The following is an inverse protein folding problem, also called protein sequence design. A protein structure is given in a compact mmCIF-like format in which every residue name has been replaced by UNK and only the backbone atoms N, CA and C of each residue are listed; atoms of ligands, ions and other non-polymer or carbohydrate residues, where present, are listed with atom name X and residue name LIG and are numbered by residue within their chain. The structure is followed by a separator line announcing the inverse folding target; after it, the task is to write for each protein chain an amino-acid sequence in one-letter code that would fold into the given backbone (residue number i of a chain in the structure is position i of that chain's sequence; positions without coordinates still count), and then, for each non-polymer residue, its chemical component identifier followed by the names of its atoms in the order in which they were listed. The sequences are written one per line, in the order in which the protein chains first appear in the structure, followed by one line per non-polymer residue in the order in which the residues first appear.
data_IF_979088680369
#
_entry.id   IF_979088680369
#
_cell.length_a   1.000
_cell.length_b   1.000
_cell.length_c   1.000
_cell.angle_alpha   90.00
_cell.angle_beta   90.00
_cell.angle_gamma   90.00
#
_symmetry.space_group_name_H-M   'P 1'
#
loop_
_entity.id
_entity.type
_entity.pdbx_description
1 polymer ?
#
# COMPACT_ATOMS: atom_id res chain seq x y z
N UNK A 1 12.87 57.82 30.13
CA UNK A 1 13.37 57.18 31.38
C UNK A 1 14.42 56.03 30.78
N UNK A 2 15.92 55.93 31.32
CA UNK A 2 16.41 54.96 30.84
C UNK A 2 16.48 53.94 32.25
N UNK A 3 16.35 52.33 31.50
CA UNK A 3 15.88 51.38 32.28
C UNK A 3 17.22 51.25 33.35
N UNK A 4 18.51 51.81 32.86
CA UNK A 4 19.85 52.01 33.27
C UNK A 4 20.10 52.36 34.81
N UNK A 5 19.27 53.65 34.89
CA UNK A 5 19.02 54.38 35.67
C UNK A 5 18.29 54.06 36.97
N UNK A 6 17.21 53.27 36.34
CA UNK A 6 16.53 52.62 37.40
C UNK A 6 17.04 51.44 37.95
N UNK A 7 17.14 50.63 37.29
CA UNK A 7 18.47 49.57 38.12
C UNK A 7 19.49 50.15 38.89
N UNK A 8 19.90 51.01 38.28
CA UNK A 8 21.17 51.87 39.18
C UNK A 8 20.99 51.86 40.58
N UNK A 9 19.74 52.53 41.04
CA UNK A 9 19.02 52.72 42.13
C UNK A 9 18.51 51.57 42.96
N UNK A 10 18.75 50.85 42.48
CA UNK A 10 17.94 49.27 43.45
C UNK A 10 19.56 48.57 44.99
N UNK A 11 19.27 48.42 45.45
CA UNK A 11 19.89 47.86 46.33
C UNK A 11 20.34 46.41 46.13
N UNK A 12 21.49 45.56 46.43
CA UNK A 12 22.23 44.59 45.75
C UNK A 12 21.34 43.07 45.97
N UNK A 13 20.39 43.35 46.97
CA UNK A 13 19.06 42.22 47.12
C UNK A 13 18.48 42.55 46.08
N UNK A 14 17.86 43.59 45.88
CA UNK A 14 16.53 44.54 44.84
C UNK A 14 17.63 44.01 43.36
N UNK A 15 18.86 43.82 43.26
CA UNK A 15 19.04 43.63 41.76
C UNK A 15 19.03 42.42 41.29
N UNK A 16 19.63 41.49 42.43
CA UNK A 16 19.69 39.95 42.87
C UNK A 16 18.43 39.71 42.09
N UNK A 17 17.18 39.87 42.98
CA UNK A 17 16.13 39.98 42.63
C UNK A 17 15.27 39.98 41.54
N UNK A 18 15.48 41.40 41.03
CA UNK A 18 14.97 41.32 38.87
C UNK A 18 15.80 41.05 38.53
N UNK A 19 17.05 40.44 38.87
CA UNK A 19 18.00 39.76 37.72
C UNK A 19 17.24 38.15 38.02
N UNK A 20 16.93 37.53 38.40
CA UNK A 20 16.09 36.57 39.02
C UNK A 20 14.88 35.60 38.07
N UNK A 21 14.28 37.18 38.46
CA UNK A 21 12.90 37.49 37.83
C UNK A 21 12.95 37.64 36.35
N UNK A 22 13.93 38.51 35.78
CA UNK A 22 14.22 38.82 34.78
C UNK A 22 14.31 37.15 34.03
N UNK A 23 15.39 36.72 34.54
CA UNK A 23 15.35 35.20 33.91
C UNK A 23 14.51 34.43 33.82
N UNK A 24 13.84 34.07 35.11
CA UNK A 24 12.62 33.45 35.06
C UNK A 24 11.37 33.90 33.86
N UNK A 25 11.30 35.21 33.65
CA UNK A 25 10.42 35.50 32.79
C UNK A 25 10.93 34.99 31.45
N UNK A 26 12.25 35.18 30.81
CA UNK A 26 12.77 34.90 29.57
C UNK A 26 12.65 33.16 29.57
N UNK A 27 12.84 32.97 30.51
CA UNK A 27 12.76 31.23 30.45
C UNK A 27 11.49 30.39 30.48
N UNK A 28 10.47 31.11 30.62
CA UNK A 28 9.21 30.76 31.03
C UNK A 28 8.50 31.89 29.38
N UNK A 29 9.07 32.51 28.77
CA UNK A 29 8.66 33.15 27.41
C UNK A 29 9.15 32.08 26.76
N UNK A 30 10.11 31.30 26.43
CA UNK A 30 11.38 30.74 25.69
C UNK A 30 10.42 28.66 25.75
N UNK A 31 10.25 28.61 27.01
CA UNK A 31 8.93 27.95 27.50
C UNK A 31 7.60 27.66 26.39
N UNK A 32 7.50 29.26 26.76
CA UNK A 32 5.72 29.17 26.03
C UNK A 32 6.07 29.35 24.24
N UNK A 33 7.20 30.08 23.73
CA UNK A 33 7.46 29.95 22.09
C UNK A 33 7.84 28.40 21.82
N UNK A 34 8.48 27.56 22.33
CA UNK A 34 8.72 25.99 22.52
C UNK A 34 7.13 25.51 21.92
N UNK A 35 6.47 25.13 23.40
CA UNK A 35 4.68 24.67 23.22
C UNK A 35 4.22 25.66 22.37
N UNK A 36 4.19 26.81 21.98
CA UNK A 36 3.20 27.32 20.59
C UNK A 36 3.85 26.63 19.83
N UNK A 37 4.68 26.38 19.38
CA UNK A 37 5.51 26.03 18.10
C UNK A 37 5.35 24.78 17.71
N UNK A 38 4.77 23.55 19.01
CA UNK A 38 4.58 22.53 18.81
C UNK A 38 3.55 22.24 18.51
N UNK A 39 2.61 23.34 19.28
CA UNK A 39 0.90 23.52 18.36
C UNK A 39 1.13 23.71 17.12
N UNK A 40 1.71 24.48 16.65
CA UNK A 40 1.05 25.19 15.79
C UNK A 40 1.73 24.69 14.58
N UNK A 41 2.80 23.71 15.19
CA UNK A 41 3.96 22.93 13.54
C UNK A 41 2.93 21.75 12.72
N UNK A 42 2.67 21.89 11.79
CA UNK A 42 2.05 20.55 11.34
C UNK A 42 2.86 19.90 10.39
N UNK A 43 3.61 18.52 10.78
CA UNK A 43 4.39 17.87 10.09
C UNK A 43 3.61 18.05 8.78
N UNK A 44 4.67 18.80 7.63
CA UNK A 44 4.00 18.43 6.04
C UNK A 44 5.01 17.40 5.43
N UNK A 45 4.73 16.56 5.02
CA UNK A 45 5.78 15.62 4.29
C UNK A 45 6.37 16.27 2.96
N UNK A 46 7.59 16.00 3.06
CA UNK A 46 8.78 16.08 2.28
C UNK A 46 9.01 15.48 1.58
N UNK A 47 9.06 15.91 -0.08
CA UNK A 47 9.59 14.87 -1.15
C UNK A 47 11.08 14.47 -1.04
N UNK A 48 11.71 13.45 -0.97
CA UNK A 48 13.28 13.15 -1.06
C UNK A 48 13.37 12.24 -0.03
N UNK A 49 14.43 11.63 0.06
CA UNK A 49 14.86 10.61 1.05
C UNK A 49 15.08 8.85 0.39
N UNK A 50 15.60 8.30 1.24
CA UNK A 50 15.38 7.09 1.10
C UNK A 50 14.75 5.91 2.37
N UNK A 51 14.02 5.07 1.47
CA UNK A 51 13.62 4.22 2.95
C UNK A 51 14.02 2.38 1.91
N UNK A 52 14.56 2.22 3.19
CA UNK A 52 15.03 0.79 3.07
C UNK A 52 13.88 -0.52 3.66
N UNK A 53 12.65 -1.45 3.30
CA UNK A 53 11.94 -1.80 4.06
C UNK A 53 12.70 -3.52 3.88
N UNK A 54 12.51 -4.35 5.13
CA UNK A 54 12.58 -5.63 4.85
C UNK A 54 11.52 -6.71 5.14
N UNK A 55 11.45 -7.56 4.20
CA UNK A 55 10.13 -8.18 3.90
C UNK A 55 10.27 -9.72 3.91
N UNK A 56 9.66 -11.06 4.38
CA UNK A 56 10.05 -12.05 4.67
C UNK A 56 9.11 -12.36 3.30
N UNK A 57 10.00 -13.44 2.63
CA UNK A 57 9.64 -14.28 1.85
C UNK A 57 10.47 -13.45 0.20
N UNK A 58 10.35 -14.45 -0.90
CA UNK A 58 11.18 -13.39 -1.94
C UNK A 58 9.28 -13.28 -3.12
N UNK A 59 9.67 -12.44 -3.69
CA UNK A 59 8.70 -12.56 -4.86
C UNK A 59 8.99 -13.18 -6.12
N UNK A 60 7.53 -13.98 -6.40
CA UNK A 60 8.12 -14.53 -7.53
C UNK A 60 7.25 -14.04 -8.47
N UNK A 61 5.97 -13.25 -8.47
CA UNK A 61 5.36 -12.78 -9.31
C UNK A 61 4.61 -11.32 -8.82
N UNK A 62 5.38 -10.49 -9.89
CA UNK A 62 4.78 -8.96 -9.45
C UNK A 62 3.84 -9.06 -10.74
N UNK A 63 2.79 -9.20 -10.04
CA UNK A 63 1.70 -9.51 -11.23
C UNK A 63 0.36 -9.61 -10.86
N UNK A 64 -0.25 -8.65 -10.97
CA UNK A 64 -2.07 -8.54 -10.50
C UNK A 64 -2.71 -9.57 -10.38
N UNK A 65 -2.31 -10.68 -11.57
CA UNK A 65 -2.86 -11.78 -11.30
C UNK A 65 -2.98 -12.96 -11.21
N UNK A 66 -1.39 -13.45 -10.67
CA UNK A 66 -0.49 -14.23 -10.13
C UNK A 66 -0.37 -13.62 -9.03
N UNK A 67 -0.25 -12.65 -7.70
CA UNK A 67 0.26 -11.80 -6.78
C UNK A 67 0.23 -13.01 -6.10
N UNK A 68 0.49 -14.50 -5.12
CA UNK A 68 0.18 -14.76 -3.87
C UNK A 68 0.47 -14.96 -2.67
N UNK A 69 2.00 -14.37 -3.07
CA UNK A 69 2.56 -14.31 -1.35
C UNK A 69 2.63 -12.49 -1.24
N UNK A 70 2.51 -12.37 0.31
CA UNK A 70 3.00 -11.19 0.91
C UNK A 70 4.18 -10.26 -0.24
N UNK A 71 5.09 -10.56 -0.05
CA UNK A 71 6.11 -9.93 -1.10
C UNK A 71 5.61 -9.95 -2.35
N UNK A 72 4.82 -10.48 -3.04
CA UNK A 72 4.44 -10.49 -4.28
C UNK A 72 3.20 -9.32 -4.45
N UNK A 73 2.55 -9.39 -3.83
CA UNK A 73 1.38 -8.57 -3.28
C UNK A 73 1.95 -6.95 -2.94
N UNK A 74 2.93 -7.12 -1.94
CA UNK A 74 3.78 -5.74 -1.60
C UNK A 74 4.17 -5.01 -3.15
N UNK A 75 4.91 -5.72 -3.70
CA UNK A 75 5.38 -5.03 -5.16
C UNK A 75 4.73 -4.84 -5.69
N UNK A 76 3.42 -5.74 -6.40
CA UNK A 76 2.16 -5.67 -7.14
C UNK A 76 1.60 -4.29 -6.47
N UNK A 77 0.78 -3.98 -5.44
CA UNK A 77 0.47 -2.95 -5.28
C UNK A 77 1.56 -1.53 -5.22
N UNK A 78 2.66 -1.42 -5.21
CA UNK A 78 3.24 -0.08 -5.09
C UNK A 78 3.79 -0.01 -7.35
N UNK A 79 3.67 -1.43 -7.64
CA UNK A 79 4.37 -1.16 -9.12
C UNK A 79 2.72 -0.81 -10.11
N UNK A 80 1.69 -1.46 -10.02
CA UNK A 80 0.27 -1.66 -10.19
C UNK A 80 -0.59 -0.62 -9.86
N UNK A 81 -1.36 -0.02 -10.64
CA UNK A 81 -2.50 0.77 -10.47
C UNK A 81 -4.33 -0.05 -10.56
N UNK A 82 -5.28 0.04 -9.61
CA UNK A 82 -6.72 -0.37 -10.52
C UNK A 82 -7.21 0.78 -10.78
N UNK A 83 -8.60 0.66 -10.84
CA UNK A 83 -9.32 1.66 -11.11
C UNK A 83 -9.82 2.43 -10.31
N UNK A 84 -9.85 1.65 -9.07
CA UNK A 84 -10.18 2.23 -7.46
C UNK A 84 -8.38 1.63 -6.56
N UNK A 85 -8.86 2.54 -5.27
CA UNK A 85 -7.36 1.99 -4.74
C UNK A 85 -8.61 2.15 -2.99
N UNK A 86 -7.96 1.41 -2.44
CA UNK A 86 -8.36 1.20 -1.11
C UNK A 86 -7.30 2.04 -0.39
N UNK A 87 -8.22 2.91 0.40
CA UNK A 87 -7.21 3.82 1.83
C UNK A 87 -6.70 2.65 2.74
N UNK A 88 -5.94 3.25 4.00
CA UNK A 88 -5.61 2.51 4.59
C UNK A 88 -6.71 2.52 6.05
N UNK A 89 -7.80 3.25 5.88
CA UNK A 89 -9.10 3.15 6.65
C UNK A 89 -10.25 2.59 5.85
N UNK A 90 -9.49 1.56 4.47
CA UNK A 90 -10.77 0.64 4.34
C UNK A 90 -11.64 1.83 3.08
N UNK A 91 -11.77 2.73 2.76
CA UNK A 91 -12.61 3.34 2.23
C UNK A 91 -11.71 3.32 0.24
N UNK A 92 -12.73 3.22 -0.86
CA UNK A 92 -12.17 3.19 -2.01
C UNK A 92 -12.51 4.44 -2.56
N UNK A 93 -11.36 4.91 -3.30
CA UNK A 93 -11.20 6.12 -4.00
C UNK A 93 -10.62 5.68 -5.69
N UNK A 94 -11.11 6.65 -6.20
CA UNK A 94 -10.65 6.78 -7.77
C UNK A 94 -9.00 6.92 -8.02
N UNK A 95 -8.50 5.98 -8.56
CA UNK A 95 -7.25 5.57 -9.12
C UNK A 95 -7.21 6.07 -9.95
N UNK A 96 -6.40 4.96 -11.12
CA UNK A 96 -6.98 5.37 -12.62
C UNK A 96 -8.52 5.84 -13.12
N UNK A 97 -9.05 5.37 -12.62
CA UNK A 97 -10.12 6.12 -12.60
C UNK A 97 -10.82 7.35 -12.29
N UNK A 98 -10.93 8.43 -13.17
CA UNK A 98 -11.66 9.34 -12.75
C UNK A 98 -12.57 9.58 -11.89
N UNK A 99 -13.71 8.84 -12.56
CA UNK A 99 -14.88 8.55 -11.78
C UNK A 99 -15.48 7.12 -12.18
N UNK A 100 -16.66 7.21 -11.32
CA UNK A 100 -17.19 5.97 -11.59
C UNK A 100 -19.09 5.94 -11.12
N UNK A 101 -19.66 4.94 -11.81
CA UNK A 101 -21.66 4.66 -11.33
C UNK A 101 -21.64 3.51 -11.50
N UNK A 102 -22.69 3.45 -10.68
CA UNK A 102 -22.94 2.44 -10.22
C UNK A 102 -24.71 2.27 -10.40
N UNK A 103 -25.07 1.34 -11.52
CA UNK A 103 -26.93 1.13 -11.45
C UNK A 103 -27.54 0.82 -10.42
N UNK A 104 -28.80 1.66 -10.58
CA UNK A 104 -29.59 1.50 -9.53
C UNK A 104 -30.09 -0.21 -8.60
N UNK A 105 -29.58 -0.98 -9.74
CA UNK A 105 -29.65 -2.73 -9.11
C UNK A 105 -28.57 -2.99 -9.06
N UNK A 106 -27.45 -2.05 -8.93
CA UNK A 106 -26.45 -2.70 -8.25
C UNK A 106 -25.64 -4.11 -9.18
N UNK A 107 -26.03 -3.56 -10.57
CA UNK A 107 -25.31 -5.16 -11.49
C UNK A 107 -24.32 -4.85 -12.44
N UNK A 108 -24.39 -2.98 -13.12
CA UNK A 108 -23.50 -2.16 -13.79
C UNK A 108 -22.87 -1.35 -13.01
N UNK A 109 -21.48 -0.90 -13.71
CA UNK A 109 -20.15 -0.48 -12.82
C UNK A 109 -19.85 0.15 -14.46
N UNK A 110 -19.94 1.53 -14.63
CA UNK A 110 -19.16 2.44 -15.22
C UNK A 110 -17.98 2.96 -14.80
N UNK A 111 -16.89 2.77 -15.56
CA UNK A 111 -16.20 3.88 -14.79
C UNK A 111 -15.19 4.52 -16.47
N UNK A 112 -14.87 5.35 -15.69
CA UNK A 112 -13.63 6.52 -16.94
C UNK A 112 -12.60 6.23 -16.61
N UNK A 113 -11.94 6.32 -17.50
CA UNK A 113 -10.28 6.36 -16.97
C UNK A 113 -9.83 7.78 -16.88
N UNK A 114 -8.72 8.49 -16.22
CA UNK A 114 -8.26 9.79 -16.66
C UNK A 114 -7.61 9.48 -17.78
N UNK A 115 -7.19 10.86 -18.60
CA UNK A 115 -6.99 11.64 -19.49
C UNK A 115 -5.32 11.13 -19.75
N UNK A 116 -5.32 11.18 -18.59
CA UNK A 116 -3.65 11.47 -18.09
C UNK A 116 -3.13 10.37 -17.55
N UNK A 117 -4.18 8.97 -17.29
CA UNK A 117 -3.77 8.32 -16.93
C UNK A 117 -2.33 7.42 -18.19
N UNK A 118 -1.29 6.81 -17.38
CA UNK A 118 -0.01 6.25 -18.43
C UNK A 118 0.49 5.59 -17.64
N UNK A 119 1.19 3.78 -18.41
CA UNK A 119 2.03 3.29 -17.94
C UNK A 119 3.37 3.86 -17.19
N UNK A 120 4.13 2.96 -16.97
CA UNK A 120 5.97 3.50 -16.23
C UNK A 120 6.31 3.96 -17.89
N UNK A 121 6.21 3.14 -19.36
CA UNK A 121 6.86 3.32 -20.86
C UNK A 121 6.12 4.36 -21.13
N UNK A 122 5.21 5.25 -20.39
CA UNK A 122 5.00 6.45 -21.00
C UNK A 122 3.45 5.62 -21.50
N UNK A 123 3.08 4.65 -22.11
CA UNK A 123 2.02 4.60 -22.80
C UNK A 123 0.40 4.75 -22.31
N UNK A 124 -0.18 5.61 -23.06
CA UNK A 124 -1.67 5.53 -22.37
C UNK A 124 -2.84 4.44 -22.00
N UNK A 125 -3.15 4.70 -20.89
CA UNK A 125 -3.66 3.58 -19.80
C UNK A 125 -5.58 3.54 -20.80
N UNK A 126 -5.88 2.62 -21.70
CA UNK A 126 -7.00 2.88 -21.89
C UNK A 126 -8.16 1.52 -21.38
N UNK A 127 -9.43 1.57 -21.90
CA UNK A 127 -10.24 0.73 -21.78
C UNK A 127 -9.94 -0.56 -22.17
N UNK A 128 -9.06 -0.59 -23.76
CA UNK A 128 -8.34 -1.95 -24.01
C UNK A 128 -7.66 -2.59 -22.92
N UNK A 129 -7.13 -1.67 -22.33
CA UNK A 129 -5.90 -2.75 -21.03
C UNK A 129 -6.91 -3.33 -20.29
N UNK A 130 -7.86 -2.30 -19.78
CA UNK A 130 -8.86 -2.83 -18.75
C UNK A 130 -10.12 -4.10 -19.00
N UNK A 131 -10.08 -4.44 -19.99
CA UNK A 131 -11.18 -5.21 -20.56
C UNK A 131 -10.08 -6.25 -20.88
N UNK A 132 -8.87 -6.56 -21.55
CA UNK A 132 -7.58 -7.50 -21.05
C UNK A 132 -7.16 -8.28 -20.30
N UNK A 133 -7.27 -7.34 -18.77
CA UNK A 133 -6.84 -7.48 -17.54
C UNK A 133 -8.04 -8.14 -17.12
N UNK A 134 -9.16 -8.00 -17.32
CA UNK A 134 -10.08 -8.88 -16.90
C UNK A 134 -10.36 -10.06 -17.22
N UNK A 135 -10.13 -10.02 -18.92
CA UNK A 135 -10.45 -11.44 -19.78
C UNK A 135 -9.59 -12.34 -19.10
N UNK A 136 -8.20 -12.01 -19.15
CA UNK A 136 -6.92 -12.85 -18.35
C UNK A 136 -7.11 -13.31 -17.04
N UNK A 137 -7.62 -12.21 -16.02
CA UNK A 137 -7.98 -12.98 -14.58
C UNK A 137 -9.24 -14.15 -14.93
N UNK A 138 -10.07 -14.65 -15.92
CA UNK A 138 -11.08 -14.74 -16.43
C UNK A 138 -10.30 -16.12 -16.60
N UNK A 139 -9.46 -15.97 -17.41
CA UNK A 139 -8.66 -17.20 -18.55
C UNK A 139 -8.34 -18.42 -17.63
N UNK A 140 -8.95 -19.96 -17.07
CA UNK A 140 -8.39 -20.75 -16.87
C UNK A 140 -7.43 -21.30 -16.64
N UNK A 141 -6.44 -21.03 -17.96
CA UNK A 141 -5.16 -21.51 -18.08
C UNK A 141 -4.03 -21.00 -17.91
N UNK A 142 -4.48 -19.04 -17.45
CA UNK A 142 -3.54 -18.49 -16.71
C UNK A 142 -2.92 -19.04 -14.79
N UNK A 143 -4.59 -19.37 -14.50
CA UNK A 143 -4.78 -19.74 -13.09
C UNK A 143 -4.42 -18.71 -12.26
N UNK A 144 -5.40 -17.77 -12.74
CA UNK A 144 -5.07 -16.24 -11.93
C UNK A 144 -5.37 -16.81 -10.60
N UNK A 145 -5.19 -16.41 -9.39
CA UNK A 145 -5.71 -16.22 -7.79
C UNK A 145 -6.65 -15.33 -7.95
N UNK A 146 -7.22 -13.99 -9.02
CA UNK A 146 -8.00 -13.15 -8.75
C UNK A 146 -9.37 -14.50 -9.30
N UNK A 147 -9.29 -15.10 -10.55
CA UNK A 147 -10.17 -15.47 -11.03
C UNK A 147 -11.79 -15.45 -10.87
N UNK A 148 -11.64 -15.95 -8.56
CA UNK A 148 -13.06 -16.54 -8.63
C UNK A 148 -13.99 -15.03 -8.62
N UNK A 149 -13.25 -13.70 -8.37
CA UNK A 149 -13.49 -12.43 -8.23
C UNK A 149 -14.41 -11.88 -9.94
N UNK A 150 -13.79 -12.59 -10.88
CA UNK A 150 -14.13 -11.93 -12.03
C UNK A 150 -15.10 -12.93 -13.09
N UNK A 151 -15.05 -14.36 -12.06
CA UNK A 151 -16.02 -14.94 -12.80
C UNK A 151 -17.16 -15.15 -12.98
N UNK A 152 -17.93 -14.70 -14.48
CA UNK A 152 -19.02 -14.47 -14.66
C UNK A 152 -19.81 -13.02 -14.73
N UNK A 153 -18.55 -11.97 -14.53
CA UNK A 153 -18.33 -10.54 -14.93
C UNK A 153 -18.04 -10.82 -16.62
N UNK A 154 -19.54 -9.80 -17.08
CA UNK A 154 -19.14 -9.27 -18.22
C UNK A 154 -18.22 -8.15 -18.46
N UNK A 155 -17.03 -7.35 -19.31
CA UNK A 155 -16.53 -6.50 -19.54
C UNK A 155 -16.33 -5.82 -20.82
N UNK A 156 -17.00 -4.84 -20.96
CA UNK A 156 -17.47 -4.04 -22.34
C UNK A 156 -16.59 -2.54 -22.05
N UNK A 157 -15.92 -2.86 -23.29
CA UNK A 157 -15.20 -1.27 -24.00
C UNK A 157 -16.70 -0.24 -24.45
N UNK A 158 -16.65 0.72 -24.09
CA UNK A 158 -17.93 1.84 -24.47
C UNK A 158 -17.35 2.56 -25.07
N UNK A 159 -16.15 3.19 -24.80
CA UNK A 159 -15.54 4.13 -25.46
C UNK A 159 -13.72 3.93 -25.58
N UNK A 160 -13.00 4.72 -25.57
CA UNK A 160 -11.34 4.82 -25.99
C UNK A 160 -11.10 4.94 -24.22
N UNK A 161 -11.82 5.12 -23.48
CA UNK A 161 -11.63 5.49 -21.52
C UNK A 161 -12.58 5.10 -21.01
N UNK A 162 -13.55 4.45 -21.76
CA UNK A 162 -14.89 4.36 -20.74
C UNK A 162 -15.11 2.45 -21.09
N UNK A 163 -14.95 1.82 -19.63
CA UNK A 163 -15.30 0.00 -19.32
C UNK A 163 -16.74 0.38 -18.77
N UNK A 164 -17.28 -0.70 -19.09
CA UNK A 164 -18.99 -1.14 -18.59
C UNK A 164 -18.23 -2.34 -17.80
N UNK A 165 -18.58 -2.58 -16.33
CA UNK A 165 -18.51 -4.04 -16.19
C UNK A 165 -19.84 -4.59 -15.50
N UNK A 166 -20.20 -5.70 -16.24
CA UNK A 166 -22.05 -6.53 -15.81
C UNK A 166 -22.08 -7.79 -14.83
N UNK A 167 -22.48 -7.49 -14.05
CA UNK A 167 -22.50 -8.76 -12.84
C UNK A 167 -24.22 -9.58 -13.15
N UNK A 168 -24.08 -10.92 -13.45
CA UNK A 168 -25.13 -11.83 -12.92
C UNK A 168 -26.06 -11.33 -12.55
N UNK A 169 -25.55 -10.67 -10.89
CA UNK A 169 -26.25 -10.74 -9.90
C UNK A 169 -26.01 -9.63 -8.90
N UNK A 170 -26.61 -8.65 -8.31
CA UNK A 170 -25.66 -7.85 -7.14
C UNK A 170 -24.91 -8.30 -6.55
N UNK A 171 -23.35 -7.55 -6.18
CA UNK A 171 -22.62 -8.31 -4.98
C UNK A 171 -22.17 -7.08 -4.08
N UNK A 172 -22.42 -6.74 -3.54
CA UNK A 172 -22.17 -5.39 -2.68
C UNK A 172 -20.50 -5.14 -2.42
N UNK A 173 -19.46 -6.31 -2.24
CA UNK A 173 -18.00 -5.99 -1.88
C UNK A 173 -17.75 -5.66 -3.38
N UNK A 174 -18.91 -5.98 -4.70
CA UNK A 174 -17.58 -5.91 -5.98
C UNK A 174 -16.78 -4.96 -6.93
N UNK A 175 -17.07 -3.77 -5.77
CA UNK A 175 -16.02 -2.37 -6.03
C UNK A 175 -14.85 -2.62 -5.48
N UNK A 176 -14.41 -3.66 -4.78
CA UNK A 176 -13.18 -4.01 -4.33
C UNK A 176 -12.51 -4.78 -5.30
N UNK A 177 -12.82 -5.51 -6.14
CA UNK A 177 -12.47 -6.06 -7.29
C UNK A 177 -11.59 -4.80 -8.12
N UNK A 178 -12.13 -3.51 -7.99
CA UNK A 178 -11.94 -2.60 -9.06
C UNK A 178 -10.60 -2.17 -8.73
N UNK A 179 -10.03 -2.17 -7.63
CA UNK A 179 -8.45 -2.42 -6.96
C UNK A 179 -7.60 -3.26 -7.66
N UNK A 180 -7.54 -4.72 -8.97
CA UNK A 180 -6.93 -4.79 -9.54
C UNK A 180 -6.19 -4.09 -10.45
N UNK A 181 -5.23 -4.04 -10.66
CA UNK A 181 -4.17 -3.62 -11.18
C UNK A 181 -4.26 -4.24 -12.55
N UNK A 182 -4.61 -2.76 -13.09
CA UNK A 182 -4.44 -3.29 -14.99
C UNK A 182 -2.98 -3.31 -15.30
N UNK A 183 -3.02 -4.52 -16.41
CA UNK A 183 -2.16 -5.01 -17.43
C UNK A 183 -1.50 -3.89 -18.48
N UNK A 184 -0.69 -3.68 -18.86
CA UNK A 184 -0.60 -2.66 -20.24
C UNK A 184 -0.86 -4.42 -21.59
N UNK A 185 -1.90 -4.08 -22.10
CA UNK A 185 -2.66 -4.72 -23.30
C UNK A 185 -1.24 -5.24 -24.10
N UNK A 186 -0.45 -3.85 -24.38
CA UNK A 186 0.31 -3.51 -25.61
C UNK A 186 1.92 -4.72 -25.26
N UNK A 187 1.61 -4.96 -24.18
CA UNK A 187 3.29 -6.19 -23.59
C UNK A 187 2.73 -7.19 -23.46
N UNK A 188 1.60 -7.45 -22.76
CA UNK A 188 1.13 -8.98 -22.45
C UNK A 188 0.00 -9.86 -23.73
N UNK A 189 -0.20 -8.90 -24.82
CA UNK A 189 -1.17 -9.60 -25.73
C UNK A 189 -0.96 -10.55 -26.26
N UNK A 190 0.69 -11.01 -27.06
CA UNK A 190 1.06 -11.77 -27.44
C UNK A 190 1.87 -12.95 -26.86
N UNK A 191 1.45 -13.43 -25.61
CA UNK A 191 1.95 -13.78 -24.70
C UNK A 191 1.01 -15.04 -24.66
N UNK A 192 1.40 -15.71 -24.84
CA UNK A 192 -0.02 -17.77 -24.37
C UNK A 192 -0.24 -17.54 -22.89
N UNK A 193 -1.63 -18.18 -22.33
CA UNK A 193 -2.13 -17.99 -21.28
C UNK A 193 -1.21 -19.18 -20.49
N UNK A 194 -1.03 -20.02 -21.54
CA UNK A 194 0.17 -21.20 -20.64
C UNK A 194 1.59 -20.44 -20.45
N UNK A 195 2.21 -20.00 -21.20
CA UNK A 195 3.52 -19.14 -20.69
C UNK A 195 3.47 -17.74 -20.15
N UNK A 196 1.96 -17.48 -19.30
CA UNK A 196 2.05 -15.97 -18.65
C UNK A 196 2.92 -15.89 -17.83
N UNK A 197 2.55 -17.11 -16.71
CA UNK A 197 3.50 -17.45 -15.60
C UNK A 197 4.93 -17.25 -15.53
N UNK A 198 5.33 -17.48 -16.97
CA UNK A 198 6.70 -18.12 -17.38
C UNK A 198 7.64 -16.76 -17.59
N UNK A 199 6.78 -15.44 -18.30
CA UNK A 199 6.99 -14.67 -19.24
C UNK A 199 8.19 -13.72 -17.75
N UNK A 200 9.15 -12.94 -18.50
CA UNK A 200 10.67 -12.25 -17.68
C UNK A 200 9.28 -10.55 -16.91
N UNK A 201 8.17 -10.30 -17.58
CA UNK A 201 7.59 -9.11 -17.15
C UNK A 201 7.15 -9.86 -15.88
N UNK A 202 7.12 -10.77 -15.45
CA UNK A 202 6.56 -11.26 -13.81
C UNK A 202 7.45 -10.96 -12.82
N UNK A 203 9.25 -10.31 -13.57
CA UNK A 203 10.39 -9.89 -12.41
C UNK A 203 10.57 -8.28 -13.30
N UNK A 204 9.84 -8.18 -14.14
CA UNK A 204 10.47 -6.64 -14.38
C UNK A 204 9.58 -6.24 -15.16
N UNK A 205 8.67 -5.60 -14.29
CA UNK A 205 6.95 -5.59 -14.26
C UNK A 205 7.05 -4.36 -14.84
N UNK A 206 5.96 -3.61 -15.53
CA UNK A 206 5.57 -2.43 -16.29
C UNK A 206 3.76 -2.17 -15.56
N UNK A 207 4.35 -1.08 -14.76
CA UNK A 207 2.41 -1.05 -14.68
C UNK A 207 2.44 0.54 -14.48
N UNK A 208 1.26 0.74 -13.91
CA UNK A 208 0.61 2.44 -13.76
C UNK A 208 1.12 3.36 -12.59
N UNK A 209 1.36 2.28 -11.35
CA UNK A 209 1.74 1.98 -9.68
C UNK A 209 2.49 3.30 -9.33
N UNK A 210 2.54 3.51 -8.23
CA UNK A 210 3.66 4.90 -7.68
C UNK A 210 4.92 4.57 -7.66
N UNK A 211 5.69 3.44 -8.20
CA UNK A 211 6.67 3.31 -8.02
C UNK A 211 6.72 2.67 -9.17
N UNK A 212 8.07 2.23 -10.08
CA UNK A 212 8.53 1.65 -11.14
C UNK A 212 9.73 0.95 -10.59
N UNK A 213 9.99 -0.37 -11.20
CA UNK A 213 11.46 -1.10 -10.73
C UNK A 213 12.40 -0.44 -11.54
N UNK A 214 13.64 0.08 -10.89
CA UNK A 214 15.02 1.02 -11.45
C UNK A 214 16.09 -0.26 -11.56
N UNK A 215 15.77 -0.91 -10.49
CA UNK A 215 17.35 -1.95 -9.91
C UNK A 215 16.72 -3.10 -9.62
N UNK A 216 17.04 -4.71 -9.76
CA UNK A 216 17.03 -5.84 -9.11
C UNK A 216 18.44 -6.43 -8.82
N UNK A 217 18.70 -6.94 -7.56
CA UNK A 217 19.75 -7.45 -7.01
C UNK A 217 18.91 -8.97 -6.37
N UNK A 218 19.89 -10.20 -7.30
CA UNK A 218 19.66 -11.06 -7.06
C UNK A 218 21.10 -11.47 -6.33
N UNK A 219 20.80 -12.71 -6.20
CA UNK A 219 21.74 -13.94 -5.42
C UNK A 219 22.48 -14.58 -6.58
N UNK A 220 23.93 -15.92 -6.93
CA UNK A 220 24.52 -16.79 -7.70
C UNK A 220 23.01 -17.38 -8.39
N UNK A 221 22.29 -17.88 -7.41
CA UNK A 221 21.17 -18.66 -8.17
C UNK A 221 19.97 -17.65 -8.97
N UNK A 222 19.71 -16.61 -9.36
CA UNK A 222 19.10 -15.39 -9.76
C UNK A 222 17.64 -15.53 -9.34
N UNK A 223 18.57 -15.36 -7.66
CA UNK A 223 16.67 -15.51 -6.78
C UNK A 223 16.91 -13.56 -6.61
N UNK A 224 16.08 -12.99 -6.58
CA UNK A 224 16.02 -11.69 -6.19
C UNK A 224 15.79 -11.64 -4.90
N UNK A 225 17.12 -10.91 -4.22
CA UNK A 225 17.45 -10.15 -2.67
C UNK A 225 16.87 -8.87 -2.50
N UNK A 226 16.55 -7.67 -3.40
CA UNK A 226 16.33 -7.03 -3.34
C UNK A 226 15.42 -6.48 -4.75
N UNK A 227 14.57 -5.55 -4.44
CA UNK A 227 14.07 -4.30 -5.32
C UNK A 227 14.31 -2.79 -4.99
N UNK A 228 14.99 -2.14 -6.07
CA UNK A 228 15.07 -0.61 -6.30
C UNK A 228 13.86 -0.20 -6.64
N UNK A 229 13.08 1.10 -6.13
CA UNK A 229 12.04 1.16 -6.73
C UNK A 229 12.28 3.09 -6.63
N UNK A 230 11.77 3.41 -7.95
CA UNK A 230 11.81 5.27 -8.45
C UNK A 230 10.61 5.46 -8.23
N UNK A 231 10.11 7.05 -7.62
CA UNK A 231 8.62 7.49 -7.86
C UNK A 231 8.06 7.70 -9.37
N UNK A 232 6.91 7.01 -9.88
CA UNK A 232 6.88 7.58 -10.97
C UNK A 232 6.20 8.92 -11.21
N UNK A 233 6.61 9.67 -11.69
CA UNK A 233 6.19 10.92 -11.80
C UNK A 233 4.94 11.37 -12.13
N UNK A 234 4.47 10.87 -13.52
CA UNK A 234 2.97 10.82 -14.08
C UNK A 234 2.06 9.73 -13.18
N UNK A 235 2.17 9.54 -12.02
CA UNK A 235 1.48 8.80 -10.92
C UNK A 235 0.51 9.26 -10.76
N UNK A 236 -1.04 8.47 -11.35
CA UNK A 236 -2.41 9.55 -11.40
C UNK A 236 -2.92 9.57 -10.49
N UNK A 237 -2.50 9.62 -9.09
CA UNK A 237 -2.59 10.20 -7.52
C UNK A 237 -1.66 11.20 -7.05
N UNK A 238 -0.43 11.50 -7.99
CA UNK A 238 0.24 12.48 -8.02
C UNK A 238 1.97 11.98 -7.23
N UNK A 239 2.96 12.17 -7.57
CA UNK A 239 4.40 11.88 -7.10
C UNK A 239 4.73 11.37 -5.48
N UNK A 240 4.97 10.12 -5.35
CA UNK A 240 5.23 10.01 -3.50
C UNK A 240 6.24 10.38 -3.55
N UNK A 241 6.53 10.48 -2.02
CA UNK A 241 6.82 11.51 -0.91
C UNK A 241 8.79 10.66 -1.27
N UNK A 242 8.72 9.55 -1.26
CA UNK A 242 10.03 8.82 -1.05
C UNK A 242 10.49 8.85 -2.37
N UNK A 243 11.77 9.18 -2.62
CA UNK A 243 12.75 9.25 -3.68
C UNK A 243 13.49 7.69 -4.03
N UNK A 244 13.62 7.04 -3.35
CA UNK A 244 14.07 5.64 -3.53
C UNK A 244 13.83 4.67 -2.33
N UNK A 245 12.92 3.54 -2.82
CA UNK A 245 12.36 2.81 -1.84
C UNK A 245 13.07 1.65 -2.64
N UNK A 246 13.51 0.84 -1.41
CA UNK A 246 14.71 -0.73 -1.36
C UNK A 246 13.64 -1.46 -0.68
N UNK A 247 13.43 -2.56 -1.06
CA UNK A 247 12.60 -3.66 -0.92
C UNK A 247 13.81 -5.14 -0.44
N UNK A 248 13.80 -5.37 0.92
CA UNK A 248 14.86 -6.26 0.82
C UNK A 248 14.01 -7.55 1.43
N UNK A 249 14.80 -8.55 0.85
CA UNK A 249 13.93 -9.86 0.81
C UNK A 249 14.79 -11.01 2.33
N UNK A 250 13.52 -11.50 3.19
CA UNK A 250 14.37 -12.26 4.26
C UNK A 250 13.76 -13.82 4.13
N UNK A 251 14.27 -14.78 4.55
CA UNK A 251 13.86 -16.02 4.50
C UNK A 251 12.92 -16.42 6.20
N UNK A 252 13.18 -15.65 7.04
CA UNK A 252 12.54 -15.59 8.19
C UNK A 252 12.33 -14.69 8.84
N UNK A 253 11.52 -14.57 9.99
CA UNK A 253 11.26 -13.46 11.24
C UNK A 253 12.51 -13.03 11.71
N UNK A 254 13.42 -14.13 12.22
CA UNK A 254 14.44 -13.68 13.19
C UNK A 254 16.02 -13.24 12.10
N UNK A 255 15.78 -13.47 11.05
CA UNK A 255 16.93 -12.97 9.54
C UNK A 255 16.69 -11.99 9.72
N UNK A 256 15.15 -11.39 9.52
CA UNK A 256 14.35 -9.73 9.07
C UNK A 256 14.72 -8.78 10.56
N UNK A 257 14.38 -9.45 11.82
CA UNK A 257 14.93 -8.68 12.95
C UNK A 257 16.01 -8.40 13.00
N UNK A 258 16.79 -9.31 13.16
CA UNK A 258 18.70 -9.14 13.52
C UNK A 258 19.04 -7.79 12.12
N UNK A 259 18.55 -8.04 10.65
CA UNK A 259 18.74 -7.40 10.13
C UNK A 259 18.52 -5.84 10.20
N UNK A 260 17.24 -5.40 10.70
CA UNK A 260 16.88 -4.41 11.61
C UNK A 260 17.48 -4.06 12.49
N UNK A 261 17.72 -5.08 13.36
CA UNK A 261 18.72 -4.80 14.62
C UNK A 261 20.55 -4.36 14.82
N UNK A 262 20.41 -4.65 13.19
CA UNK A 262 22.12 -4.35 12.71
C UNK A 262 22.04 -2.84 12.06
N UNK A 263 20.72 -2.14 11.74
CA UNK A 263 20.41 -1.00 10.92
C UNK A 263 20.69 -1.15 9.19
N UNK A 264 20.65 -2.52 8.75
CA UNK A 264 20.62 -2.54 7.41
C UNK A 264 19.22 -2.67 6.83
N UNK A 265 18.57 -1.91 7.55
CA UNK A 265 16.64 -1.70 7.01
C UNK A 265 16.19 -0.97 7.95
N UNK A 266 15.19 -0.20 7.82
CA UNK A 266 14.90 1.04 8.46
C UNK A 266 13.24 0.50 8.90
N UNK A 267 12.64 -0.16 8.05
CA UNK A 267 11.28 -0.18 8.81
C UNK A 267 11.41 -2.09 8.16
N UNK A 268 10.36 -2.65 8.46
CA UNK A 268 9.93 -4.04 8.50
C UNK A 268 8.61 -4.53 8.48
N UNK A 269 7.75 -4.87 7.98
CA UNK A 269 6.26 -5.66 7.92
C UNK A 269 6.37 -7.31 8.11
N UNK A 270 5.11 -7.82 8.65
CA UNK A 270 4.64 -8.65 8.41
C UNK A 270 5.26 -10.20 9.69
N UNK A 271 5.87 -9.20 10.92
CA UNK A 271 6.19 -9.79 12.58
C UNK A 271 5.21 -10.07 12.93
N UNK A 272 5.64 -11.32 13.90
CA UNK A 272 4.56 -11.51 14.36
C UNK A 272 4.51 -10.43 15.97
N UNK A 273 3.17 -10.92 16.65
CA UNK A 273 2.98 -9.90 17.58
C UNK A 273 3.74 -10.04 19.03
N UNK A 274 4.61 -11.06 18.93
CA UNK A 274 5.54 -11.37 20.19
C UNK A 274 6.63 -10.40 19.88
N UNK A 275 7.43 -10.65 18.98
CA UNK A 275 8.65 -9.97 18.04
C UNK A 275 7.97 -8.19 18.00
N UNK A 276 6.96 -7.70 17.94
CA UNK A 276 6.33 -6.60 17.80
C UNK A 276 6.42 -5.76 19.32
N UNK A 277 5.95 -6.53 20.05
CA UNK A 277 6.05 -6.60 21.66
C UNK A 277 7.39 -5.69 21.94
N UNK A 278 8.54 -6.88 21.96
CA UNK A 278 9.58 -7.31 22.18
C UNK A 278 10.30 -6.26 21.60
N UNK A 279 10.09 -5.40 20.63
CA UNK A 279 10.57 -4.04 19.69
C UNK A 279 10.50 -3.04 20.36
N UNK A 280 8.58 -2.83 20.20
CA UNK A 280 8.25 -1.86 21.59
C UNK A 280 8.96 -1.71 23.13
N UNK A 281 9.02 -2.70 23.25
CA UNK A 281 9.67 -2.72 24.68
C UNK A 281 11.39 -1.80 24.83
N UNK A 282 11.99 -1.95 23.57
CA UNK A 282 13.11 -1.76 23.39
C UNK A 282 12.93 -0.19 22.28
N UNK A 283 11.57 0.76 22.43
CA UNK A 283 11.83 2.12 22.15
C UNK A 283 11.09 1.90 20.67
N UNK A 284 11.15 0.53 19.84
CA UNK A 284 10.88 0.94 18.46
C UNK A 284 9.75 1.18 18.23
N UNK A 285 9.16 2.23 17.41
CA UNK A 285 7.99 2.48 16.86
C UNK A 285 7.46 1.29 16.24
N UNK A 286 6.14 0.55 16.56
CA UNK A 286 5.38 -0.45 16.12
C UNK A 286 3.98 -0.02 15.53
N UNK A 287 3.70 0.13 14.38
CA UNK A 287 2.38 0.48 13.28
C UNK A 287 1.53 -0.88 13.36
N UNK A 288 0.39 -0.89 14.18
CA UNK A 288 -0.65 -2.00 14.16
C UNK A 288 -1.75 -1.54 13.07
N UNK A 289 -2.04 -1.98 12.09
CA UNK A 289 -3.32 -2.14 11.20
C UNK A 289 -3.92 -3.31 11.37
N UNK A 290 -5.38 -2.94 12.03
CA UNK A 290 -6.35 -4.30 11.94
C UNK A 290 -6.73 -4.88 10.09
N UNK A 291 -6.26 -5.96 10.11
CA UNK A 291 -6.38 -7.16 9.28
C UNK A 291 -7.88 -7.05 8.93
N UNK A 292 -8.56 -7.38 7.97
CA UNK A 292 -9.86 -7.84 7.26
C UNK A 292 -10.34 -9.06 7.37
N UNK A 293 -9.38 -9.97 8.23
CA UNK A 293 -9.85 -11.35 8.59
C UNK A 293 -10.28 -11.98 9.76
N UNK A 294 -11.29 -13.04 8.87
CA UNK A 294 -12.11 -13.70 10.01
C UNK A 294 -11.26 -14.88 10.08
N UNK A 295 -11.04 -15.64 11.49
CA UNK A 295 -10.60 -16.94 10.99
C UNK A 295 -12.01 -17.39 11.80
N UNK A 296 -12.85 -18.50 10.99
CA UNK A 296 -13.63 -19.28 11.23
C UNK A 296 -13.62 -20.97 11.00
N UNK A 297 -14.31 -21.50 11.53
CA UNK A 297 -14.76 -22.92 11.47
C UNK A 297 -15.97 -23.11 10.33
N UNK A 298 -15.46 -24.05 9.17
CA UNK A 298 -16.77 -23.62 8.35
C UNK A 298 -17.46 -25.67 8.33
N UNK A 299 -18.50 -25.33 9.35
CA UNK A 299 -19.12 -26.68 8.80
C UNK A 299 -20.26 -26.93 7.99
N UNK A 300 -19.19 -27.86 6.78
CA UNK A 300 -20.28 -28.70 5.44
C UNK A 300 -21.63 -29.58 6.07
N UNK A 301 -22.66 -28.90 6.41
CA UNK A 301 -23.53 -29.89 6.63
C UNK A 301 -24.05 -30.84 5.72
N UNK A 302 -23.93 -30.57 4.10
CA UNK A 302 -24.28 -31.17 2.91
C UNK A 302 -23.17 -32.54 3.27
N UNK A 303 -22.16 -32.27 3.94
CA UNK A 303 -21.57 -33.61 4.07
C UNK A 303 -21.60 -34.33 4.98
N UNK A 304 -21.83 -34.19 6.03
CA UNK A 304 -21.61 -34.92 7.41
C UNK A 304 -23.35 -34.19 8.45
N UNK A 305 -24.49 -35.05 8.22
CA UNK A 305 -25.98 -35.08 8.71
C UNK A 305 -25.67 -34.62 10.27
N UNK A 306 -24.72 -34.95 10.72
CA UNK A 306 -24.75 -34.58 12.32
C UNK A 306 -24.42 -33.42 12.52
N UNK A 307 -23.67 -32.65 11.61
CA UNK A 307 -23.12 -31.11 11.04
C UNK A 307 -24.69 -30.18 11.22
N UNK A 308 -25.81 -31.04 10.89
CA UNK A 308 -27.40 -30.27 10.49
C UNK A 308 -28.21 -29.48 11.81
N UNK A 309 -27.63 -30.73 12.96
CA UNK A 309 -28.05 -30.41 14.46
C UNK A 309 -27.03 -28.69 14.96
N UNK A 310 -28.01 -28.33 15.38
CA UNK A 310 -27.53 -26.35 16.11
C UNK A 310 -26.66 -26.86 17.04
N UNK A 311 -27.00 -27.69 18.11
CA UNK A 311 -26.21 -27.96 19.50
C UNK A 311 -24.65 -29.07 18.88
N UNK A 312 -24.88 -29.60 17.82
CA UNK A 312 -23.48 -30.07 17.61
C UNK A 312 -22.51 -28.77 17.54
N UNK A 313 -22.79 -28.21 16.29
CA UNK A 313 -21.86 -27.33 15.82
C UNK A 313 -21.49 -25.65 17.14
N UNK A 314 -22.69 -25.21 17.76
CA UNK A 314 -22.30 -24.73 19.32
C UNK A 314 -21.39 -25.31 20.09
N UNK A 315 -21.27 -26.79 20.06
CA UNK A 315 -20.12 -27.95 21.52
C UNK A 315 -19.21 -27.87 20.31
N UNK A 316 -18.80 -27.25 18.71
CA UNK A 316 -18.03 -27.32 18.41
C UNK A 316 -17.25 -25.86 18.01
N UNK A 317 -17.99 -25.10 18.47
CA UNK A 317 -17.60 -23.72 18.33
C UNK A 317 -16.95 -22.88 19.60
#
# INVERSE_FOLDING_TARGET
MRLDAAVRAFTKTERALFLALAVLLAASTLALAARASDFFLVEIPRYGGALTEGIIGTPRFINPLLAASDADRDLTALVYAGLLRATPEGALIPDLAERYEVSEDARSYSFWIKPNAVFHDGSPVTADDVVFTIQKAQDPLIKSVKRANWEGVAVEKIGEREVKLTLKRPYAPFLENATLGILPKHLWKNIDSESFQFNPLNGEPVGAGPYKVVRVDENASRVPTSYTLAPFADYALGVPYIERLTLRFYGSESSLVDAFSRGEIESMGGISPAEARALEAKGVRAEKTPLPRIFGIFFNQNQSRVLTDRAVRAALA
#
